data_IF_742209044657
#
_entry.id   IF_742209044657
#
_cell.length_a   1.000
_cell.length_b   1.000
_cell.length_c   1.000
_cell.angle_alpha   90.00
_cell.angle_beta   90.00
_cell.angle_gamma   90.00
#
_symmetry.space_group_name_H-M   'P 1'
#
loop_
_entity.id
_entity.type
_entity.pdbx_description
1 polymer ?
#
# COMPACT_ATOMS: atom_id res chain seq x y z
N UNK A 1 -19.33 -10.01 -10.76
CA UNK A 1 -19.36 -8.19 -10.60
C UNK A 1 -18.83 -7.50 -10.28
N UNK A 2 -17.88 -6.76 -10.60
CA UNK A 2 -16.34 -5.63 -10.30
C UNK A 2 -17.26 -4.63 -9.65
N UNK A 3 -16.78 -4.86 -8.33
CA UNK A 3 -17.51 -3.93 -7.34
C UNK A 3 -16.80 -2.27 -7.65
N UNK A 4 -17.93 -1.19 -8.81
CA UNK A 4 -17.96 -0.05 -8.44
C UNK A 4 -17.44 0.71 -7.48
N UNK A 5 -17.92 0.02 -6.64
CA UNK A 5 -17.51 0.78 -4.90
C UNK A 5 -16.12 0.81 -4.51
N UNK A 6 -15.48 -0.22 -5.07
CA UNK A 6 -13.91 -0.51 -4.38
C UNK A 6 -12.99 0.50 -4.75
N UNK A 7 -13.08 1.07 -5.97
CA UNK A 7 -12.27 2.17 -6.92
C UNK A 7 -12.71 3.40 -6.10
N UNK A 8 -14.10 3.44 -5.21
CA UNK A 8 -14.01 4.70 -5.09
C UNK A 8 -13.79 4.87 -3.30
N UNK A 9 -12.92 3.92 -3.05
CA UNK A 9 -12.32 3.64 -1.42
C UNK A 9 -11.01 4.32 -1.01
N UNK A 10 -11.19 4.60 -0.18
CA UNK A 10 -9.82 5.14 0.10
C UNK A 10 -9.17 4.41 1.22
N UNK A 11 -7.96 3.81 1.72
CA UNK A 11 -7.39 3.63 2.80
C UNK A 11 -7.06 4.37 3.33
N UNK A 12 -6.91 3.97 5.27
CA UNK A 12 -5.97 4.70 5.93
C UNK A 12 -5.00 4.77 6.00
N UNK A 13 -4.38 3.98 5.13
CA UNK A 13 -2.78 3.45 4.61
C UNK A 13 -2.30 4.87 3.97
N UNK A 14 -3.22 4.82 3.01
CA UNK A 14 -2.97 5.69 1.48
C UNK A 14 -3.38 7.16 2.22
N UNK A 15 -4.02 7.46 3.05
CA UNK A 15 -4.30 8.63 3.47
C UNK A 15 -2.89 9.27 4.50
N UNK A 16 -2.26 7.84 5.24
CA UNK A 16 -0.71 8.27 5.76
C UNK A 16 -0.08 8.62 5.12
N UNK A 17 0.15 7.94 3.97
CA UNK A 17 1.22 8.32 2.38
C UNK A 17 0.73 9.57 2.27
N UNK A 18 -0.83 9.72 1.95
CA UNK A 18 -0.91 11.54 1.09
C UNK A 18 -0.51 12.69 2.11
N UNK A 19 -0.56 12.58 3.56
CA UNK A 19 -0.59 13.12 4.60
C UNK A 19 0.44 13.18 5.26
N UNK A 20 1.67 12.59 4.60
CA UNK A 20 2.63 12.11 5.70
C UNK A 20 2.67 12.16 7.25
N UNK A 21 1.43 11.67 7.54
CA UNK A 21 0.74 11.51 8.80
C UNK A 21 1.40 10.08 9.18
N UNK A 22 1.59 9.71 10.42
CA UNK A 22 2.25 8.36 11.23
C UNK A 22 0.57 7.64 11.03
N UNK A 23 0.62 6.38 10.25
CA UNK A 23 -0.68 4.94 10.19
C UNK A 23 -1.39 5.76 11.34
N UNK A 24 -0.44 5.24 12.67
CA UNK A 24 -0.96 5.33 14.21
C UNK A 24 -2.39 6.40 14.33
N UNK A 25 -1.58 7.49 13.83
CA UNK A 25 -2.69 8.98 13.63
C UNK A 25 -3.72 9.07 12.97
N UNK A 26 -3.72 8.49 11.85
CA UNK A 26 -4.71 8.51 11.30
C UNK A 26 -5.62 7.23 11.72
N UNK A 27 -5.41 5.93 11.82
CA UNK A 27 -6.25 5.14 12.58
C UNK A 27 -6.92 5.86 13.84
N UNK A 28 -6.17 6.37 14.82
CA UNK A 28 -7.03 7.02 16.03
C UNK A 28 -8.11 8.08 15.18
N UNK A 29 -7.68 9.30 14.32
CA UNK A 29 -8.63 10.16 14.08
C UNK A 29 -9.86 9.15 13.24
N UNK A 30 -9.46 8.31 12.66
CA UNK A 30 -10.90 7.34 11.84
C UNK A 30 -12.01 6.75 12.74
N UNK A 31 -11.14 6.42 14.19
CA UNK A 31 -11.83 6.05 15.45
C UNK A 31 -12.79 6.77 16.01
N UNK A 32 -12.25 8.29 16.42
CA UNK A 32 -12.93 8.92 16.56
C UNK A 32 -14.18 9.53 16.14
N UNK A 33 -13.59 9.88 14.93
CA UNK A 33 -14.70 10.22 13.28
C UNK A 33 -16.07 9.11 13.80
N UNK A 34 -15.70 8.29 13.61
CA UNK A 34 -16.84 6.72 13.45
C UNK A 34 -17.46 7.10 14.62
N UNK A 35 -16.72 6.67 15.99
CA UNK A 35 -17.55 7.17 16.77
C UNK A 35 -18.31 8.22 17.24
N UNK A 36 -17.67 9.40 16.73
CA UNK A 36 -18.71 10.38 17.30
C UNK A 36 -20.22 10.57 15.79
N UNK A 37 -19.88 9.78 14.84
CA UNK A 37 -21.13 9.24 14.04
C UNK A 37 -22.22 8.54 14.35
N UNK A 38 -21.68 7.56 15.74
CA UNK A 38 -22.39 6.09 16.21
C UNK A 38 -21.66 5.19 15.31
N UNK A 39 -20.83 5.05 14.31
CA UNK A 39 -20.69 3.83 13.50
C UNK A 39 -19.61 2.72 14.30
N UNK A 40 -19.61 1.73 13.96
CA UNK A 40 -18.69 0.59 14.24
C UNK A 40 -17.45 0.75 13.50
N UNK A 41 -16.23 0.68 14.29
CA UNK A 41 -14.64 0.22 13.91
C UNK A 41 -15.01 -0.91 12.53
N UNK A 42 -15.71 -2.07 13.12
CA UNK A 42 -15.79 -3.48 12.27
C UNK A 42 -16.49 -3.17 10.95
N UNK A 43 -17.30 -2.65 10.55
CA UNK A 43 -17.23 -2.29 9.48
C UNK A 43 -16.21 -2.12 7.98
N UNK A 44 -15.89 -0.99 8.79
CA UNK A 44 -14.63 -0.08 7.64
C UNK A 44 -13.44 -1.06 8.18
N UNK A 45 -12.97 -1.82 9.32
CA UNK A 45 -11.68 -2.49 9.34
C UNK A 45 -11.40 -3.50 8.20
N UNK A 46 -10.01 -3.49 8.20
CA UNK A 46 -9.69 -4.68 6.98
C UNK A 46 -8.34 -4.99 7.42
N UNK A 47 -7.61 -6.12 7.50
CA UNK A 47 -6.28 -6.23 7.40
C UNK A 47 -5.63 -7.05 6.25
N UNK A 48 -4.50 -6.87 6.05
CA UNK A 48 -3.15 -7.25 5.30
C UNK A 48 -2.17 -8.03 5.44
N UNK A 49 -1.56 -8.79 5.14
CA UNK A 49 0.06 -8.99 5.34
C UNK A 49 0.82 -8.61 4.24
N UNK A 50 1.80 -7.60 5.05
CA UNK A 50 2.81 -7.02 4.56
C UNK A 50 4.14 -7.79 3.67
N UNK A 51 5.15 -7.18 3.39
CA UNK A 51 6.29 -8.09 2.84
C UNK A 51 6.96 -8.61 4.13
N UNK A 52 6.87 -8.17 5.16
CA UNK A 52 7.35 -8.57 6.19
C UNK A 52 6.95 -10.17 7.00
N UNK A 53 5.62 -10.59 6.37
CA UNK A 53 4.87 -11.59 6.90
C UNK A 53 4.24 -11.40 8.21
N UNK A 54 3.70 -9.85 8.26
CA UNK A 54 3.01 -9.30 9.48
C UNK A 54 1.74 -8.80 8.87
N UNK A 55 0.50 -9.39 9.97
CA UNK A 55 -0.45 -8.36 9.88
C UNK A 55 -0.42 -7.10 10.27
N UNK A 56 -0.88 -6.54 9.08
CA UNK A 56 -0.93 -5.04 9.06
C UNK A 56 -2.38 -4.54 9.05
N UNK A 57 -3.57 -3.83 10.23
CA UNK A 57 -4.74 -3.16 9.87
C UNK A 57 -4.64 -2.01 8.92
N UNK A 58 -5.69 -2.11 8.58
CA UNK A 58 -6.57 -0.51 8.04
C UNK A 58 -8.15 -0.26 8.02
N UNK A 59 -8.59 1.30 8.20
CA UNK A 59 -9.39 1.20 8.39
C UNK A 59 -9.67 1.55 6.11
N UNK A 60 -10.60 0.94 5.47
CA UNK A 60 -11.38 1.12 4.31
C UNK A 60 -12.75 2.52 4.19
N UNK A 61 -12.23 3.60 3.97
CA UNK A 61 -13.44 4.59 3.58
C UNK A 61 -13.88 4.74 2.27
N UNK A 62 -15.43 4.89 2.53
CA UNK A 62 -15.94 5.68 1.40
C UNK A 62 -15.34 7.28 1.30
N UNK A 63 -16.32 7.74 -0.15
CA UNK A 63 -16.12 8.97 -0.47
C UNK A 63 -16.48 10.01 0.92
N UNK A 64 -17.55 9.92 1.25
CA UNK A 64 -18.31 10.42 2.71
C UNK A 64 -17.34 9.99 3.96
N UNK A 65 -17.20 9.24 4.06
CA UNK A 65 -16.33 9.00 5.44
C UNK A 65 -14.68 9.98 5.01
N UNK A 66 -14.04 9.46 3.90
CA UNK A 66 -13.35 10.09 3.70
C UNK A 66 -13.20 11.72 4.02
N UNK A 67 -14.42 12.69 3.35
CA UNK A 67 -14.56 13.70 3.01
C UNK A 67 -14.70 13.98 5.03
N UNK A 68 -15.52 13.48 5.78
CA UNK A 68 -16.02 13.77 7.01
C UNK A 68 -14.72 13.72 7.54
N UNK A 69 -13.59 13.19 7.53
CA UNK A 69 -12.28 13.03 8.07
C UNK A 69 -11.84 14.04 7.98
N UNK A 70 -11.69 14.22 6.31
CA UNK A 70 -10.39 16.12 6.02
C UNK A 70 -10.86 17.02 6.12
N UNK A 71 -12.40 17.41 6.22
CA UNK A 71 -12.83 18.62 6.97
C UNK A 71 -12.29 19.21 8.54
N UNK A 72 -12.24 18.47 8.97
CA UNK A 72 -11.24 18.16 10.71
C UNK A 72 -9.85 18.87 10.17
N UNK A 73 -9.22 18.17 9.19
CA UNK A 73 -7.57 18.41 8.59
C UNK A 73 -7.63 19.86 8.38
N UNK A 74 -6.15 20.18 8.36
CA UNK A 74 -5.36 21.95 8.08
C UNK A 74 -5.76 21.73 6.17
N UNK A 75 -5.42 22.82 5.87
CA UNK A 75 -5.99 23.33 4.41
C UNK A 75 -5.10 21.97 3.16
N UNK A 76 -3.29 22.30 3.70
CA UNK A 76 -2.40 21.61 3.11
C UNK A 76 -3.07 20.23 3.12
N UNK A 77 -3.26 19.05 3.86
CA UNK A 77 -3.51 17.94 3.86
C UNK A 77 -4.95 17.47 3.30
N UNK A 78 -5.85 18.18 3.70
CA UNK A 78 -7.47 18.18 3.12
C UNK A 78 -7.15 18.23 1.98
N UNK A 79 -5.80 19.22 0.80
CA UNK A 79 -6.38 19.55 -0.05
C UNK A 79 -5.51 18.02 -0.86
N UNK A 80 -4.60 17.40 0.14
CA UNK A 80 -3.65 16.00 -0.32
C UNK A 80 -4.56 15.24 -0.71
N UNK A 81 -5.71 14.82 0.30
CA UNK A 81 -6.26 13.64 0.46
C UNK A 81 -7.37 14.03 -0.42
N UNK A 82 -8.06 15.10 -1.15
CA UNK A 82 -9.21 15.41 -1.99
C UNK A 82 -8.90 15.34 -3.32
N UNK A 83 -7.11 15.76 -3.79
CA UNK A 83 -6.42 15.32 -4.86
C UNK A 83 -6.41 14.05 -5.39
N UNK A 84 -5.78 13.48 -4.23
CA UNK A 84 -5.91 12.27 -4.29
C UNK A 84 -7.06 10.81 -4.34
N UNK A 85 -8.79 11.13 -3.40
CA UNK A 85 -9.49 10.91 -4.28
C UNK A 85 -10.24 10.73 -5.31
N UNK A 86 -9.81 12.73 -6.06
CA UNK A 86 -10.65 12.74 -7.24
C UNK A 86 -9.69 11.64 -8.23
N UNK A 87 -8.63 11.43 -8.21
CA UNK A 87 -7.46 10.49 -8.92
C UNK A 87 -8.22 9.35 -9.27
N UNK A 88 -8.41 9.04 -7.98
CA UNK A 88 -8.75 7.11 -8.29
C UNK A 88 -10.51 7.13 -8.59
N UNK A 89 -11.40 8.33 -8.29
CA UNK A 89 -12.70 8.47 -8.76
C UNK A 89 -12.96 8.31 -10.50
N UNK A 90 -11.65 9.28 -11.17
CA UNK A 90 -11.27 9.31 -12.64
C UNK A 90 -10.49 8.19 -13.25
N UNK A 91 -9.99 7.12 -12.46
CA UNK A 91 -9.07 6.15 -12.82
C UNK A 91 -7.86 6.61 -13.36
N UNK A 92 -7.66 7.78 -12.89
CA UNK A 92 -5.92 8.35 -12.83
C UNK A 92 -5.38 7.58 -11.80
N UNK A 93 -5.21 6.77 -10.85
CA UNK A 93 -4.98 6.06 -9.99
C UNK A 93 -5.72 4.68 -9.18
N UNK A 94 -4.72 3.68 -9.11
CA UNK A 94 -5.26 2.51 -8.54
C UNK A 94 -4.87 2.72 -6.82
N UNK A 95 -6.50 2.38 -6.37
CA UNK A 95 -6.71 2.10 -4.80
C UNK A 95 -5.01 1.38 -3.99
N UNK A 96 -4.92 2.12 -2.80
CA UNK A 96 -3.63 1.39 -2.04
C UNK A 96 -4.23 -0.65 -1.92
N UNK A 97 -5.43 -0.69 -1.06
CA UNK A 97 -5.87 -1.67 -0.91
C UNK A 97 -5.71 -3.02 -2.48
N UNK A 98 -5.76 -2.33 -3.39
CA UNK A 98 -5.59 -3.62 -4.65
C UNK A 98 -4.65 -3.49 -5.61
N UNK A 99 -3.83 -2.66 -4.76
CA UNK A 99 -2.30 -2.76 -5.44
C UNK A 99 -2.03 -4.35 -5.03
N UNK A 100 -1.48 -5.10 -6.14
CA UNK A 100 -0.81 -6.27 -5.71
C UNK A 100 0.05 -6.26 -4.91
N UNK A 101 0.49 -7.05 -3.92
CA UNK A 101 1.58 -6.74 -3.11
C UNK A 101 3.06 -6.93 -4.09
N UNK A 102 3.83 -5.88 -3.67
CA UNK A 102 5.26 -6.01 -4.24
C UNK A 102 5.62 -7.37 -4.57
N UNK A 103 5.89 -7.42 -5.69
CA UNK A 103 6.63 -8.72 -6.39
C UNK A 103 8.38 -9.02 -5.03
N UNK A 104 7.94 -10.36 -4.76
CA UNK A 104 9.17 -10.59 -4.02
C UNK A 104 10.53 -10.15 -4.45
N UNK A 105 11.33 -9.95 -3.83
CA UNK A 105 12.66 -9.39 -4.40
C UNK A 105 12.94 -11.08 -5.42
N UNK A 106 13.25 -10.51 -6.86
CA UNK A 106 12.93 -11.92 -7.25
C UNK A 106 14.14 -12.71 -6.35
N UNK A 107 14.30 -13.88 -5.82
CA UNK A 107 15.08 -14.37 -5.56
C UNK A 107 15.74 -14.65 -6.97
N UNK A 108 16.81 -14.82 -7.20
CA UNK A 108 17.96 -15.01 -8.57
C UNK A 108 17.24 -16.70 -8.61
N UNK A 109 16.85 -17.45 -9.41
CA UNK A 109 16.41 -18.60 -9.61
C UNK A 109 17.64 -19.53 -8.98
N UNK A 110 17.42 -20.13 -8.15
CA UNK A 110 18.39 -21.02 -7.37
C UNK A 110 18.92 -22.00 -8.86
N UNK A 111 20.11 -21.99 -9.31
CA UNK A 111 20.70 -22.34 -10.64
C UNK A 111 20.08 -24.15 -10.24
N UNK A 112 19.72 -25.02 -10.82
CA UNK A 112 19.19 -26.53 -11.07
C UNK A 112 20.59 -27.28 -9.97
N UNK A 113 20.58 -27.60 -9.24
CA UNK A 113 21.32 -28.60 -8.56
C UNK A 113 21.37 -30.04 -8.74
N UNK A 114 20.46 -30.01 -9.48
CA UNK A 114 20.31 -31.45 -10.38
C UNK A 114 21.53 -31.91 -11.36
N UNK A 115 22.48 -30.59 -11.68
CA UNK A 115 23.66 -30.70 -12.67
C UNK A 115 24.79 -29.65 -11.59
N UNK A 116 25.30 -30.16 -11.00
CA UNK A 116 26.20 -29.65 -10.01
C UNK A 116 27.69 -28.59 -10.84
N UNK A 117 28.01 -29.30 -11.73
CA UNK A 117 29.04 -28.94 -12.82
C UNK A 117 29.07 -27.28 -13.43
N UNK A 118 27.30 -27.65 -14.21
CA UNK A 118 26.94 -26.31 -14.95
C UNK A 118 26.99 -24.99 -13.87
N UNK A 119 26.61 -25.14 -12.75
CA UNK A 119 26.39 -23.81 -11.65
C UNK A 119 27.66 -23.67 -11.06
N UNK A 120 28.71 -24.64 -11.21
CA UNK A 120 30.16 -24.25 -10.98
C UNK A 120 30.49 -23.24 -11.75
N UNK A 121 30.23 -23.51 -13.71
CA UNK A 121 30.96 -22.54 -14.64
C UNK A 121 30.61 -21.48 -14.84
N UNK A 122 29.14 -21.29 -14.65
CA UNK A 122 28.49 -19.88 -14.57
C UNK A 122 28.90 -19.13 -13.63
N UNK A 123 29.21 -19.50 -12.21
CA UNK A 123 30.08 -19.07 -11.24
C UNK A 123 31.31 -18.87 -11.12
N UNK A 124 32.02 -19.24 -12.53
CA UNK A 124 33.75 -18.79 -13.00
C UNK A 124 33.63 -18.11 -13.67
N UNK A 125 32.65 -17.95 -14.56
CA UNK A 125 32.30 -17.14 -16.44
C UNK A 125 31.98 -15.45 -15.48
N UNK A 126 31.02 -15.66 -14.02
CA UNK A 126 30.53 -14.35 -13.49
C UNK A 126 31.73 -13.63 -12.64
N UNK A 127 33.31 -14.22 -12.26
CA UNK A 127 34.07 -13.63 -11.73
C UNK A 127 35.27 -13.56 -12.71
N UNK A 128 35.21 -13.69 -13.78
CA UNK A 128 36.36 -13.51 -14.87
C UNK A 128 36.06 -12.32 -15.35
N UNK A 129 35.00 -11.37 -15.15
CA UNK A 129 34.98 -10.50 -15.86
C UNK A 129 36.16 -9.12 -15.45
N UNK A 130 36.76 -8.83 -15.94
CA UNK A 130 38.29 -7.84 -15.54
C UNK A 130 37.63 -6.45 -14.63
N UNK A 131 37.63 -6.22 -13.48
CA UNK A 131 37.90 -4.91 -13.13
C UNK A 131 38.49 -3.45 -14.04
N UNK A 132 37.51 -3.08 -15.34
CA UNK A 132 37.95 -1.78 -15.83
C UNK A 132 36.94 -0.86 -14.75
N UNK A 133 38.20 -0.15 -13.92
CA UNK A 133 38.06 1.13 -13.60
C UNK A 133 39.20 1.24 -13.31
N UNK A 134 39.66 2.78 -14.44
CA UNK A 134 40.84 3.26 -14.49
C UNK A 134 41.23 4.02 -12.73
#
# INVERSE_FOLDING_TARGET
MNNLTDIQTMSSLEIAEVTGKQHKHVMADVRKMLNELGESDSSFLRSRRNSQNKEQTYFLLDHDLTMTLVSGYNVKLRHAVITRLRALENGEATPWHLQEPEPEPKTPALPDFTNPAEAAREWADREAAPSSHA
#
